data_IF_145451714171
#
_entry.id   IF_145451714171
#
_cell.length_a   1.000
_cell.length_b   1.000
_cell.length_c   1.000
_cell.angle_alpha   90.00
_cell.angle_beta   90.00
_cell.angle_gamma   90.00
#
_symmetry.space_group_name_H-M   'P 1'
#
loop_
_entity.id
_entity.type
_entity.pdbx_description
1 polymer ?
#
# COMPACT_ATOMS: atom_id res chain seq x y z
N UNK A 1 -14.38 3.18 -3.32
CA UNK A 1 -13.74 2.83 -4.24
C UNK A 1 -13.58 1.49 -4.46
N UNK A 2 -13.70 0.75 -5.90
CA UNK A 2 -13.58 -0.49 -6.46
C UNK A 2 -12.24 -1.08 -5.64
N UNK A 3 -11.98 -2.02 -4.94
CA UNK A 3 -10.81 -2.89 -5.12
C UNK A 3 -11.21 -4.46 -5.59
N UNK A 4 -10.51 -5.04 -6.53
CA UNK A 4 -10.63 -6.34 -6.60
C UNK A 4 -10.66 -7.07 -6.06
N UNK A 5 -11.27 -8.25 -5.63
CA UNK A 5 -11.52 -9.16 -4.56
C UNK A 5 -9.48 -9.48 -4.46
N UNK A 6 -9.04 -10.03 -5.28
CA UNK A 6 -7.66 -10.49 -5.20
C UNK A 6 -6.78 -9.37 -4.33
N UNK A 7 -6.96 -8.30 -4.37
CA UNK A 7 -6.51 -7.59 -3.92
C UNK A 7 -6.70 -6.76 -2.51
N UNK A 8 -7.83 -7.21 -1.96
CA UNK A 8 -8.78 -6.64 -0.67
C UNK A 8 -7.66 -6.51 0.76
N UNK A 9 -6.35 -7.40 0.76
CA UNK A 9 -5.61 -6.97 1.93
C UNK A 9 -4.60 -5.48 1.79
N UNK A 10 -5.28 -4.90 1.08
CA UNK A 10 -4.62 -3.22 1.06
C UNK A 10 -6.12 -2.25 0.80
N UNK A 11 -7.19 -2.93 1.45
CA UNK A 11 -8.09 -2.09 2.22
C UNK A 11 -7.66 -2.60 3.95
N UNK A 12 -8.03 -1.46 4.39
CA UNK A 12 -8.33 -1.35 6.16
C UNK A 12 -9.60 -1.19 6.00
N UNK A 13 -9.95 -2.09 7.54
CA UNK A 13 -11.49 -1.52 7.85
C UNK A 13 -10.98 -1.74 9.57
N UNK A 14 -11.77 -1.38 10.29
CA UNK A 14 -11.88 -0.92 11.47
C UNK A 14 -12.82 -1.49 12.68
N UNK A 15 -13.93 -1.56 11.99
CA UNK A 15 -15.09 -2.02 13.06
C UNK A 15 -16.16 -2.71 12.04
N UNK A 16 -17.63 -2.93 12.64
CA UNK A 16 -18.60 -3.79 11.91
C UNK A 16 -19.05 -2.58 10.90
N UNK A 17 -19.14 -3.38 9.69
CA UNK A 17 -20.15 -2.53 8.61
C UNK A 17 -21.66 -1.87 9.08
N UNK A 18 -21.27 -0.32 8.66
CA UNK A 18 -21.96 0.50 9.07
C UNK A 18 -23.80 -0.06 8.50
N UNK A 19 -24.78 1.20 9.34
CA UNK A 19 -25.85 0.95 8.91
C UNK A 19 -26.70 1.20 7.95
N UNK A 20 -27.04 0.41 6.76
CA UNK A 20 -27.85 1.42 5.56
C UNK A 20 -28.92 2.42 5.64
N UNK A 21 -28.68 3.82 5.34
CA UNK A 21 -29.97 4.47 5.79
C UNK A 21 -31.55 4.23 4.80
N UNK A 22 -31.48 3.64 4.31
CA UNK A 22 -32.61 2.80 4.38
C UNK A 22 -32.64 1.31 3.66
N UNK A 23 -34.24 1.28 3.40
CA UNK A 23 -33.73 -0.43 2.89
C UNK A 23 -34.05 -0.43 1.42
N UNK A 24 -33.16 -1.47 1.08
CA UNK A 24 -32.35 -1.06 0.13
C UNK A 24 -31.79 -1.05 -0.64
N UNK A 25 -30.77 0.34 -0.08
CA UNK A 25 -29.83 0.86 0.26
C UNK A 25 -28.51 -0.17 0.94
N UNK A 26 -27.81 -0.13 -0.01
CA UNK A 26 -26.45 -0.63 0.72
C UNK A 26 -25.88 0.05 1.57
N UNK A 27 -25.16 -0.18 3.04
CA UNK A 27 -24.48 0.87 3.38
C UNK A 27 -23.10 0.96 2.80
N UNK A 28 -22.94 2.32 2.96
CA UNK A 28 -21.73 3.26 2.72
C UNK A 28 -20.72 3.38 3.34
N UNK A 29 -19.37 2.96 3.75
CA UNK A 29 -18.59 3.50 4.66
C UNK A 29 -18.02 4.71 3.81
N UNK A 30 -17.61 5.62 4.22
CA UNK A 30 -16.74 6.73 4.40
C UNK A 30 -15.42 5.95 3.41
N UNK A 31 -14.71 6.61 2.25
CA UNK A 31 -13.26 6.06 2.09
C UNK A 31 -12.09 6.48 1.67
N UNK A 32 -11.03 6.77 2.82
CA UNK A 32 -9.91 6.93 2.47
C UNK A 32 -9.19 6.39 1.15
N UNK A 33 -8.36 6.82 0.46
CA UNK A 33 -7.27 6.63 0.07
C UNK A 33 -6.10 7.34 -0.30
N UNK A 34 -5.27 6.06 0.36
CA UNK A 34 -3.73 6.42 0.10
C UNK A 34 -2.78 5.97 -1.19
N UNK A 35 -2.28 7.13 -1.85
CA UNK A 35 -1.50 6.97 -2.73
C UNK A 35 -0.66 7.17 -2.34
N UNK A 36 0.51 5.97 -2.16
CA UNK A 36 1.92 5.96 -1.67
C UNK A 36 3.31 5.05 -2.10
N UNK A 37 4.13 5.70 -2.65
CA UNK A 37 5.12 5.26 -3.15
C UNK A 37 6.04 4.96 -1.69
N UNK A 38 6.88 3.78 -1.22
CA UNK A 38 7.23 2.75 -0.51
C UNK A 38 9.09 3.58 0.00
N UNK A 39 9.41 4.48 -1.63
CA UNK A 39 10.72 4.91 -1.43
C UNK A 39 10.46 6.53 -1.89
N UNK A 40 8.92 7.10 -1.15
CA UNK A 40 9.34 8.66 -0.72
C UNK A 40 8.98 9.23 0.07
N UNK A 41 9.78 9.89 0.49
CA UNK A 41 9.81 10.19 2.01
C UNK A 41 8.76 10.95 2.72
N UNK A 42 8.24 11.39 1.72
CA UNK A 42 6.54 12.04 1.84
C UNK A 42 5.73 10.94 2.42
N UNK A 43 5.77 9.51 1.89
CA UNK A 43 4.88 8.55 2.18
C UNK A 43 5.25 8.31 3.06
N UNK A 44 6.65 7.59 3.63
CA UNK A 44 6.73 7.29 4.94
C UNK A 44 6.15 8.14 5.90
N UNK A 45 6.65 9.50 5.68
CA UNK A 45 6.22 10.29 7.00
C UNK A 45 4.65 10.17 7.01
N UNK A 46 3.65 10.25 5.94
CA UNK A 46 2.36 10.14 5.95
C UNK A 46 1.83 8.93 6.38
N UNK A 47 2.66 8.15 5.92
CA UNK A 47 1.86 6.65 6.69
C UNK A 47 2.23 6.34 7.85
N UNK A 48 3.55 7.00 8.37
CA UNK A 48 3.85 6.45 9.47
C UNK A 48 2.79 7.36 11.34
N UNK A 49 2.52 8.58 10.52
CA UNK A 49 1.61 9.17 11.75
C UNK A 49 0.18 8.40 11.24
N UNK A 50 -0.02 8.04 9.76
CA UNK A 50 -1.52 7.63 10.06
C UNK A 50 -1.73 5.95 10.39
N UNK A 51 -0.56 5.45 10.25
CA UNK A 51 -0.85 4.02 10.81
C UNK A 51 -1.05 3.59 12.04
N UNK A 52 0.48 4.68 12.71
CA UNK A 52 0.97 4.40 13.92
C UNK A 52 0.08 5.24 15.26
N UNK A 53 -1.00 6.04 14.57
CA UNK A 53 -1.48 6.88 15.35
C UNK A 53 -2.65 7.38 15.18
N UNK A 54 -2.89 7.41 14.09
CA UNK A 54 -4.40 7.58 13.42
C UNK A 54 -5.25 6.55 13.39
N UNK A 55 -4.58 5.54 13.55
CA UNK A 55 -5.30 3.91 13.26
C UNK A 55 -5.45 3.60 14.43
N UNK A 56 -5.04 3.48 15.35
CA UNK A 56 -5.12 3.38 16.66
C UNK A 56 -6.83 4.20 17.29
N UNK A 57 -6.82 5.78 16.83
CA UNK A 57 -7.65 6.55 17.37
C UNK A 57 -9.00 6.39 16.52
N UNK A 58 -8.86 5.94 15.20
CA UNK A 58 -10.17 5.33 14.48
C UNK A 58 -10.57 4.33 15.16
N UNK A 59 -9.65 2.94 15.63
CA UNK A 59 -10.39 1.97 16.34
C UNK A 59 -10.71 2.04 17.74
N UNK A 60 -10.45 3.55 18.68
CA UNK A 60 -10.96 3.76 19.57
C UNK A 60 -12.39 4.77 19.80
N UNK A 61 -12.93 5.51 18.21
CA UNK A 61 -13.82 5.93 18.27
C UNK A 61 -14.83 5.14 17.73
N UNK A 62 -15.98 4.51 18.30
CA UNK A 62 -16.81 3.56 17.04
C UNK A 62 -17.49 3.86 16.11
N UNK A 63 -17.35 5.30 16.14
CA UNK A 63 -18.59 5.99 14.63
C UNK A 63 -17.51 6.10 13.76
N UNK A 64 -15.94 6.42 14.22
CA UNK A 64 -15.60 6.36 13.05
C UNK A 64 -15.01 4.93 12.66
N UNK A 65 -14.81 3.93 13.56
CA UNK A 65 -14.57 2.32 13.04
C UNK A 65 -15.67 1.71 12.54
N UNK A 66 -17.30 2.59 12.39
CA UNK A 66 -17.94 1.56 11.85
C UNK A 66 -18.16 2.45 10.19
N UNK A 67 -17.44 3.67 10.04
CA UNK A 67 -17.88 4.62 9.33
C UNK A 67 -17.42 4.72 7.84
N UNK A 68 -16.03 4.38 8.04
CA UNK A 68 -14.72 4.62 7.18
C UNK A 68 -13.95 3.23 7.02
N UNK A 69 -13.13 3.45 5.98
CA UNK A 69 -12.48 2.43 5.01
C UNK A 69 -11.20 3.02 4.70
N UNK A 70 -10.06 2.39 4.50
CA UNK A 70 -9.34 2.86 4.02
C UNK A 70 -8.40 1.99 3.14
N UNK A 71 -7.90 2.63 1.64
CA UNK A 71 -7.27 1.76 1.33
C UNK A 71 -5.78 2.23 1.00
N UNK A 72 -4.82 1.41 0.83
CA UNK A 72 -3.31 1.25 0.33
C UNK A 72 -3.98 1.23 -1.12
N UNK A 73 -3.21 2.62 -1.67
CA UNK A 73 -2.78 2.44 -3.25
C UNK A 73 -1.36 2.60 -3.51
N UNK A 74 -0.73 1.33 -4.77
CA UNK A 74 0.65 1.59 -4.90
C UNK A 74 0.76 2.68 -6.07
N UNK A 75 1.73 3.49 -5.38
CA UNK A 75 2.04 4.69 -6.33
C UNK A 75 3.38 4.48 -6.79
N UNK A 76 3.62 3.93 -7.41
CA UNK A 76 4.81 3.56 -8.04
C UNK A 76 5.91 4.78 -8.65
N UNK A 77 6.65 5.49 -8.47
CA UNK A 77 7.22 6.79 -8.89
C UNK A 77 9.07 5.80 -10.17
N UNK A 78 8.44 6.55 -11.37
CA UNK A 78 9.63 5.89 -12.08
C UNK A 78 10.94 6.14 -11.71
N UNK A 79 11.00 7.63 -11.63
CA UNK A 79 12.45 8.13 -11.07
C UNK A 79 13.15 7.21 -9.96
N UNK A 80 12.47 6.32 -9.10
CA UNK A 80 13.06 5.75 -7.93
C UNK A 80 13.08 4.40 -8.33
N UNK A 81 14.14 3.90 -9.28
CA UNK A 81 13.84 2.12 -9.99
C UNK A 81 13.56 1.85 -8.75
N UNK A 82 14.42 1.53 -8.02
CA UNK A 82 13.46 0.90 -6.64
C UNK A 82 12.65 0.21 -5.90
N UNK A 83 11.60 1.37 -6.44
CA UNK A 83 10.17 1.80 -5.87
C UNK A 83 9.31 0.28 -6.79
N UNK A 84 9.78 0.44 -8.20
CA UNK A 84 8.99 -0.99 -8.61
C UNK A 84 9.38 -2.39 -7.63
N UNK A 85 10.38 -2.56 -7.31
CA UNK A 85 11.08 -3.76 -6.40
C UNK A 85 10.26 -3.99 -4.69
N UNK A 86 10.32 -3.01 -4.51
CA UNK A 86 9.76 -2.69 -3.19
C UNK A 86 8.22 -2.52 -3.28
N UNK A 87 7.10 -2.14 -4.17
CA UNK A 87 6.24 -2.69 -4.67
C UNK A 87 6.15 -3.83 -4.79
N UNK A 88 6.80 -4.34 -5.60
CA UNK A 88 6.33 -5.98 -5.76
C UNK A 88 6.45 -6.85 -4.65
N UNK A 89 7.41 -6.76 -3.60
CA UNK A 89 7.48 -7.48 -2.50
C UNK A 89 6.26 -7.21 -1.80
N UNK A 90 5.49 -5.85 -1.92
CA UNK A 90 4.12 -6.03 -1.35
C UNK A 90 2.81 -6.97 -2.21
N UNK A 91 3.14 -6.58 -2.84
CA UNK A 91 2.09 -7.55 -3.88
C UNK A 91 2.56 -8.70 -3.39
N UNK A 92 3.91 -9.42 -3.13
CA UNK A 92 4.08 -11.03 -3.13
C UNK A 92 3.77 -11.36 -1.96
N UNK A 93 3.72 -10.23 -0.50
CA UNK A 93 3.05 -10.47 0.48
C UNK A 93 1.55 -10.63 0.50
N UNK A 94 0.72 -9.86 -0.57
CA UNK A 94 -0.65 -9.64 -0.70
C UNK A 94 -0.73 -11.18 -1.07
N UNK A 95 -0.28 -11.75 -2.02
CA UNK A 95 -0.27 -12.89 -2.53
C UNK A 95 0.17 -13.97 -1.47
N UNK A 96 0.64 -14.21 -0.88
CA UNK A 96 1.05 -15.19 0.22
C UNK A 96 0.54 -15.35 1.59
N UNK A 97 0.64 -13.55 2.50
CA UNK A 97 0.13 -13.60 3.62
C UNK A 97 -0.70 -12.06 3.64
N UNK A 98 -2.01 -12.01 3.32
CA UNK A 98 -3.02 -11.05 3.07
C UNK A 98 -3.06 -10.26 4.61
N UNK A 99 -3.46 -11.25 4.88
CA UNK A 99 -3.34 -10.20 6.62
C UNK A 99 -2.30 -9.53 6.98
N UNK A 100 -0.65 -10.09 6.50
CA UNK A 100 0.50 -9.09 7.01
C UNK A 100 0.84 -8.06 5.89
N UNK A 101 -0.19 -7.61 5.37
CA UNK A 101 0.38 -6.55 4.12
C UNK A 101 1.15 -5.25 5.08
N UNK A 102 -0.36 -4.56 5.73
CA UNK A 102 -0.48 -3.37 6.00
C UNK A 102 0.74 -3.13 7.37
N UNK A 103 1.17 -4.84 8.08
CA UNK A 103 2.38 -4.80 8.81
C UNK A 103 3.46 -4.35 7.81
N UNK A 104 3.82 -5.35 6.98
CA UNK A 104 4.88 -5.52 5.84
C UNK A 104 4.89 -4.35 5.35
N UNK A 105 3.92 -2.85 5.18
CA UNK A 105 3.87 -1.94 4.47
C UNK A 105 4.72 -1.10 5.46
N UNK A 106 4.34 -1.23 6.95
CA UNK A 106 5.01 -0.74 8.49
C UNK A 106 6.89 -0.50 8.29
N UNK A 107 6.69 -1.82 7.70
CA UNK A 107 8.22 -2.59 7.69
C UNK A 107 9.21 -2.00 6.79
N UNK A 108 8.15 -1.48 5.21
CA UNK A 108 9.16 -1.50 4.28
C UNK A 108 9.33 0.57 4.27
N UNK A 109 8.39 1.13 5.25
CA UNK A 109 8.90 2.65 5.17
C UNK A 109 9.56 2.58 6.31
N UNK A 110 9.84 1.84 7.48
CA UNK A 110 10.37 1.89 8.37
C UNK A 110 11.99 1.76 7.97
N UNK A 111 12.14 0.59 7.15
CA UNK A 111 13.75 0.11 6.22
C UNK A 111 13.69 1.26 4.86
N UNK A 112 13.20 2.57 4.27
CA UNK A 112 12.86 2.94 3.62
C UNK A 112 14.20 3.18 3.03
N UNK A 113 15.54 3.30 4.38
CA UNK A 113 16.68 4.38 3.27
C UNK A 113 17.12 3.53 2.86
N UNK A 114 16.88 2.04 3.48
CA UNK A 114 17.69 1.02 2.76
C UNK A 114 17.91 0.73 0.98
N UNK A 115 16.24 1.05 0.82
CA UNK A 115 16.13 1.39 -1.01
C UNK A 115 15.91 2.44 -1.31
N UNK A 116 16.73 3.32 -1.05
CA UNK A 116 17.63 4.41 -1.63
C UNK A 116 18.01 4.50 -2.54
N UNK A 117 18.07 5.28 -4.02
CA UNK A 117 19.04 5.36 -5.29
C UNK A 117 20.47 5.22 -4.72
N UNK A 118 21.13 6.24 -3.86
CA UNK A 118 22.14 6.21 -3.57
C UNK A 118 22.92 4.36 -2.64
N UNK A 119 21.67 4.13 -2.39
CA UNK A 119 22.01 2.88 -1.09
C UNK A 119 22.07 1.18 -2.23
N UNK A 120 21.45 1.18 -3.31
CA UNK A 120 20.93 0.46 -4.19
C UNK A 120 21.44 0.26 -5.28
N UNK A 121 22.42 1.85 -5.96
CA UNK A 121 22.68 1.60 -7.04
C UNK A 121 23.98 0.66 -7.56
N UNK A 122 24.44 -0.56 -7.31
CA UNK A 122 24.97 -1.07 -7.64
C UNK A 122 24.90 -2.33 -6.89
N UNK A 123 23.55 -2.59 -6.50
CA UNK A 123 23.09 -4.40 -6.25
C UNK A 123 22.27 -4.36 -7.18
N UNK A 124 22.18 -5.59 -7.35
CA UNK A 124 21.77 -6.57 -8.51
C UNK A 124 20.43 -6.63 -8.19
N UNK A 125 19.11 -6.90 -8.61
CA UNK A 125 17.98 -6.89 -8.65
C UNK A 125 17.25 -7.80 -8.05
N UNK A 126 18.02 -9.36 -7.81
CA UNK A 126 17.89 -10.46 -7.26
C UNK A 126 18.44 -10.42 -5.84
N UNK A 127 19.25 -9.29 -5.83
CA UNK A 127 19.94 -9.13 -3.70
C UNK A 127 18.75 -8.35 -3.40
N UNK A 128 18.50 -7.21 -3.97
CA UNK A 128 17.46 -6.33 -3.84
C UNK A 128 16.42 -7.44 -3.48
N UNK A 129 15.74 -8.41 -3.48
CA UNK A 129 14.29 -9.35 -3.79
C UNK A 129 14.75 -10.13 -2.70
N UNK A 130 16.07 -10.44 -2.82
CA UNK A 130 16.65 -11.28 -1.21
C UNK A 130 16.25 -10.63 0.35
N UNK A 131 16.74 -9.27 0.31
CA UNK A 131 16.55 -8.26 1.25
C UNK A 131 15.14 -8.12 1.45
N UNK A 132 14.35 -7.88 1.08
CA UNK A 132 13.20 -7.60 0.81
C UNK A 132 12.39 -8.95 1.17
N UNK A 133 12.82 -9.86 0.85
CA UNK A 133 12.10 -11.33 1.36
C UNK A 133 12.38 -11.20 2.71
N UNK A 134 13.77 -11.32 3.86
CA UNK A 134 14.23 -11.23 4.65
C UNK A 134 13.50 -10.37 5.29
N UNK A 135 13.24 -8.98 4.97
CA UNK A 135 11.97 -8.06 5.57
C UNK A 135 10.95 -8.03 5.79
N UNK A 136 10.39 -9.14 4.71
CA UNK A 136 8.92 -9.70 5.35
C UNK A 136 8.89 -10.87 6.40
N UNK A 137 9.66 -11.85 5.97
CA UNK A 137 10.12 -12.50 7.74
C UNK A 137 9.95 -11.67 8.66
N UNK A 138 10.36 -10.85 8.30
CA UNK A 138 10.55 -9.95 10.41
C UNK A 138 9.10 -9.67 10.53
N UNK A 139 7.98 -9.43 10.18
CA UNK A 139 6.67 -9.67 10.36
C UNK A 139 6.00 -10.91 10.56
N UNK A 140 6.31 -12.08 10.43
CA UNK A 140 6.35 -13.36 10.58
C UNK A 140 5.73 -13.64 8.78
N UNK A 141 5.79 -13.29 7.85
CA UNK A 141 5.64 -13.98 6.30
C UNK A 141 6.62 -15.22 6.10
N UNK A 142 6.82 -16.17 5.41
CA UNK A 142 7.94 -17.09 4.72
C UNK A 142 8.17 -16.66 3.89
N UNK A 143 9.40 -15.91 4.23
CA UNK A 143 10.49 -15.45 3.56
C UNK A 143 10.91 -16.36 1.74
N UNK A 144 10.64 -17.27 2.04
CA UNK A 144 10.83 -17.93 0.51
C UNK A 144 9.83 -18.45 -0.28
N UNK A 145 8.86 -18.36 0.53
CA UNK A 145 7.65 -18.38 -0.14
C UNK A 145 7.50 -16.66 -0.97
N UNK A 146 7.72 -15.80 -0.73
CA UNK A 146 8.00 -14.06 -0.95
C UNK A 146 9.62 -14.38 -1.83
N UNK A 147 10.44 -14.82 -1.54
CA UNK A 147 11.52 -14.82 -2.62
C UNK A 147 11.05 -15.53 -3.80
N UNK A 148 10.73 -17.11 -3.87
CA UNK A 148 10.15 -17.30 -4.82
C UNK A 148 9.14 -16.44 -5.91
N UNK A 149 8.32 -15.59 -5.27
CA UNK A 149 7.66 -14.97 -6.19
C UNK A 149 8.40 -14.32 -6.81
N UNK A 150 9.65 -13.33 -6.58
CA UNK A 150 10.24 -12.24 -7.02
C UNK A 150 11.35 -12.51 -7.34
N UNK A 151 11.73 -13.45 -7.54
CA UNK A 151 13.49 -13.96 -8.04
C UNK A 151 13.27 -13.86 -9.71
N UNK A 152 14.13 -13.04 -10.23
CA UNK A 152 13.97 -13.43 -11.86
C UNK A 152 14.97 -13.99 -12.66
N UNK A 153 14.66 -15.10 -13.71
CA UNK A 153 15.38 -15.93 -14.03
C UNK A 153 16.34 -14.88 -15.05
N UNK A 154 17.77 -15.73 -15.31
CA UNK A 154 18.78 -15.03 -15.84
C UNK A 154 18.95 -15.94 -17.00
N UNK A 155 17.66 -16.88 -17.41
CA UNK A 155 17.87 -17.36 -18.38
C UNK A 155 15.78 -17.04 -19.26
N UNK A 156 16.06 -17.29 -20.77
CA UNK A 156 14.86 -17.06 -21.18
C UNK A 156 13.65 -18.09 -20.89
N UNK A 157 12.34 -17.63 -21.26
CA UNK A 157 11.46 -18.59 -20.94
C UNK A 157 11.25 -19.94 -21.91
N UNK A 158 10.20 -21.01 -21.90
CA UNK A 158 10.55 -21.88 -22.87
C UNK A 158 9.92 -21.44 -24.45
N UNK A 159 9.50 -20.26 -24.69
CA UNK A 159 9.36 -19.53 -25.64
C UNK A 159 10.31 -18.71 -26.18
N UNK A 160 11.81 -18.82 -25.33
CA UNK A 160 12.60 -17.62 -25.86
C UNK A 160 12.23 -16.05 -25.60
N UNK A 161 11.38 -15.83 -24.56
CA UNK A 161 11.11 -14.71 -24.09
C UNK A 161 12.28 -14.27 -22.87
N UNK A 162 12.35 -13.03 -22.91
CA UNK A 162 13.47 -12.40 -21.83
C UNK A 162 13.15 -11.35 -20.78
N UNK A 163 11.81 -10.63 -21.26
CA UNK A 163 10.95 -9.82 -20.36
C UNK A 163 9.99 -10.79 -19.47
N UNK A 164 9.84 -11.38 -18.70
CA UNK A 164 8.44 -12.36 -18.22
C UNK A 164 8.43 -11.74 -17.01
N UNK A 165 9.24 -10.76 -16.29
CA UNK A 165 9.08 -10.78 -14.85
C UNK A 165 9.20 -11.55 -13.91
N UNK A 166 8.32 -11.71 -13.10
CA UNK A 166 8.41 -12.11 -11.63
C UNK A 166 6.96 -12.67 -11.18
N UNK A 167 6.30 -13.59 -10.34
CA UNK A 167 5.58 -13.90 -10.07
C UNK A 167 3.88 -13.18 -9.70
N UNK A 168 4.81 -12.01 -9.57
CA UNK A 168 3.85 -10.64 -9.09
C UNK A 168 3.53 -10.00 -10.39
N UNK A 169 4.17 -9.64 -11.71
CA UNK A 169 4.01 -8.67 -12.36
C UNK A 169 3.00 -8.85 -13.12
N UNK A 170 2.30 -9.78 -13.61
CA UNK A 170 0.85 -9.54 -13.85
C UNK A 170 -0.49 -8.45 -12.72
N UNK A 171 -0.09 -8.81 -11.19
CA UNK A 171 -0.60 -7.97 -10.32
C UNK A 171 -0.41 -6.54 -10.37
N UNK A 172 0.65 -6.70 -10.84
CA UNK A 172 1.54 -5.04 -9.93
C UNK A 172 0.85 -4.48 -11.36
N UNK A 173 1.05 -5.03 -12.60
CA UNK A 173 0.36 -4.31 -14.09
C UNK A 173 -1.04 -3.47 -13.63
N UNK A 174 -1.69 -4.66 -12.80
CA UNK A 174 -3.24 -4.24 -12.59
C UNK A 174 -3.07 -2.70 -11.73
N UNK A 175 -2.63 -3.49 -10.63
CA UNK A 175 -2.68 -2.08 -9.57
C UNK A 175 -2.06 -0.73 -10.16
N UNK A 176 -1.16 -0.73 -10.94
CA UNK A 176 -0.21 0.33 -11.64
C UNK A 176 -1.49 0.69 -12.82
N UNK A 177 -2.30 0.32 -13.45
CA UNK A 177 -3.36 0.79 -14.43
C UNK A 177 -4.92 1.13 -13.72
N UNK A 178 -4.90 0.57 -12.09
CA UNK A 178 -5.82 1.09 -11.27
C UNK A 178 -5.81 2.62 -11.12
N UNK A 179 -4.43 2.92 -10.30
CA UNK A 179 -3.66 4.29 -10.45
C UNK A 179 -3.54 5.15 -11.56
N UNK A 180 -3.26 4.96 -12.38
CA UNK A 180 -3.35 5.43 -13.31
C UNK A 180 -4.92 6.26 -14.24
N UNK A 181 -6.14 5.28 -13.62
CA UNK A 181 -7.83 5.52 -14.15
C UNK A 181 -8.14 6.93 -13.35
N UNK A 182 -7.19 6.89 -12.28
CA UNK A 182 -7.59 7.79 -11.21
C UNK A 182 -6.59 9.29 -11.72
N UNK A 183 -5.60 9.04 -12.38
CA UNK A 183 -5.01 10.61 -12.56
C UNK A 183 -3.91 10.76 -11.43
N UNK A 184 -3.25 10.24 -10.51
CA UNK A 184 -2.57 10.55 -9.30
C UNK A 184 -1.13 10.74 -10.02
N UNK A 185 -0.34 11.52 -9.89
CA UNK A 185 1.00 11.43 -10.16
C UNK A 185 1.92 11.79 -8.99
N UNK A 186 1.40 12.72 -8.35
CA UNK A 186 2.59 12.54 -7.21
C UNK A 186 2.49 11.61 -5.86
N UNK A 187 3.12 11.27 -4.95
CA UNK A 187 2.55 10.37 -3.65
C UNK A 187 3.51 11.18 -2.80
N UNK A 188 2.79 11.27 -1.91
CA UNK A 188 1.64 10.86 -0.90
C UNK A 188 0.86 11.53 -1.92
N UNK A 189 -0.53 11.24 -2.29
CA UNK A 189 -1.57 11.80 -3.07
C UNK A 189 -2.77 11.36 -2.18
N UNK A 190 -4.01 11.92 -1.50
CA UNK A 190 -4.80 11.14 -0.72
C UNK A 190 -6.60 11.53 -1.66
N UNK A 191 -7.15 10.41 -1.33
CA UNK A 191 -8.55 10.89 -1.82
C UNK A 191 -9.48 10.49 -1.18
N UNK A 192 -10.74 11.12 -1.03
CA UNK A 192 -12.11 10.76 0.03
C UNK A 192 -12.78 10.74 -0.83
N UNK A 193 -13.81 9.74 -0.75
CA UNK A 193 -14.96 9.16 -1.05
C UNK A 193 -14.59 9.02 -2.83
N UNK A 194 -13.39 8.81 -3.81
CA UNK A 194 -12.97 9.08 -4.74
C UNK A 194 -12.62 10.35 -4.99
N UNK A 195 -12.60 11.15 -4.75
CA UNK A 195 -12.86 12.95 -5.21
C UNK A 195 -10.77 13.15 -4.15
N UNK A 196 -10.10 13.74 -5.17
CA UNK A 196 -9.02 14.24 -4.70
C UNK A 196 -9.26 15.28 -3.31
N UNK A 197 -8.58 15.10 -2.46
CA UNK A 197 -8.44 15.91 -0.57
C UNK A 197 -6.96 16.47 -1.08
N UNK A 198 -6.75 18.11 -0.93
CA UNK A 198 -6.08 18.83 -0.76
C UNK A 198 -5.58 19.36 0.47
N UNK A 199 -6.33 18.62 1.58
CA UNK A 199 -6.60 19.57 2.72
C UNK A 199 -5.35 18.43 3.42
N UNK A 200 -5.05 17.41 3.48
CA UNK A 200 -4.91 16.06 3.83
C UNK A 200 -3.26 16.13 3.28
N UNK A 201 -2.26 16.71 4.18
CA UNK A 201 -0.68 16.86 3.92
C UNK A 201 -0.15 15.65 4.59
N UNK A 202 0.79 14.93 3.99
CA UNK A 202 2.26 14.25 4.63
C UNK A 202 2.38 15.05 6.37
N UNK A 203 2.28 15.90 6.36
CA UNK A 203 2.80 16.87 7.63
C UNK A 203 1.91 16.55 9.06
N UNK A 204 0.47 16.26 8.48
CA UNK A 204 -0.16 16.27 9.39
C UNK A 204 -0.05 15.51 11.23
N UNK A 205 -0.31 16.34 11.73
CA UNK A 205 -0.31 15.88 13.17
C UNK A 205 -2.08 14.92 13.20
N UNK A 206 -1.70 13.79 14.58
CA UNK A 206 -3.00 13.02 15.12
C UNK A 206 -3.91 14.27 15.16
N UNK A 207 -3.84 15.32 16.09
CA UNK A 207 -4.94 16.10 15.98
C UNK A 207 -5.75 16.99 15.18
N UNK A 208 -5.00 17.34 13.96
CA UNK A 208 -5.51 17.51 12.86
C UNK A 208 -6.06 16.67 12.18
N UNK A 209 -5.90 15.16 12.06
CA UNK A 209 -6.33 13.94 11.87
C UNK A 209 -7.81 13.76 12.43
N UNK A 210 -7.53 14.11 13.49
CA UNK A 210 -9.21 13.90 14.30
C UNK A 210 -9.97 15.11 13.95
N UNK A 211 -9.37 16.47 13.43
CA UNK A 211 -10.22 17.59 13.46
C UNK A 211 -11.04 16.89 12.20
N UNK A 212 -10.05 16.46 11.47
CA UNK A 212 -10.65 16.39 10.27
C UNK A 212 -12.08 15.08 10.22
N UNK A 213 -11.36 13.90 10.89
CA UNK A 213 -11.87 12.44 10.83
C UNK A 213 -13.44 13.54 11.49
N UNK A 214 -13.50 14.17 12.58
CA UNK A 214 -14.80 14.76 13.35
C UNK A 214 -15.60 15.42 11.91
N UNK A 215 -15.22 15.91 11.40
CA UNK A 215 -15.59 16.95 10.53
C UNK A 215 -16.52 16.03 9.31
N UNK A 216 -15.77 15.31 9.09
CA UNK A 216 -15.65 14.19 7.51
C UNK A 216 -16.64 12.92 8.02
N UNK A 217 -16.33 12.41 8.55
CA UNK A 217 -16.69 10.76 9.02
C UNK A 217 -18.30 10.78 9.97
N UNK A 218 -18.17 11.30 10.80
CA UNK A 218 -19.07 11.69 12.07
C UNK A 218 -20.46 12.25 11.98
#
# INVERSE_FOLDING_TARGET
MAVPPKFAAHKLTFGAEPKPSADGVPAQPHTIELYLDYVCPYSAKQFNTFYNAVVPAIRANPAWAANLEVIFRQQVQPWHPSSTLVHESAVAVVKTAPAKFWAYSDALFKAQQDYFDANVVNEPRNETYKRLAKLAGSVGVDEKAVLDLLVVSDKPDAEGALNVGNGVTNDFKVLIKLARLTGVHVSPTVLFDGYPNNEISSGWTLDQWKEWLQKNIA
#
